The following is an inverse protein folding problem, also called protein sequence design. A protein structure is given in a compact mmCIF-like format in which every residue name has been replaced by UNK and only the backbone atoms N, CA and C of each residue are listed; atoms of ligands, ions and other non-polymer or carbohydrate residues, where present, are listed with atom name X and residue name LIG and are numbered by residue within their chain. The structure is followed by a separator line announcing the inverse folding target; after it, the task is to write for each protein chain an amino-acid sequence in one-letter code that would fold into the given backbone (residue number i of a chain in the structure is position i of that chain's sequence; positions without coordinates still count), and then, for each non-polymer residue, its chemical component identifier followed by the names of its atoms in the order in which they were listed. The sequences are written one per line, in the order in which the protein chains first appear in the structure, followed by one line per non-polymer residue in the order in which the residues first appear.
data_IF_290383634992
#
_entry.id   IF_290383634992
#
_cell.length_a   1.000
_cell.length_b   1.000
_cell.length_c   1.000
_cell.angle_alpha   90.00
_cell.angle_beta   90.00
_cell.angle_gamma   90.00
#
_symmetry.space_group_name_H-M   'P 1'
#
loop_
_entity.id
_entity.type
_entity.pdbx_description
1 polymer ?
#
# COMPACT_ATOMS: atom_id res chain seq x y z
N UNK A 1 -32.76 39.30 8.59
CA UNK A 1 -31.12 38.89 7.97
C UNK A 1 -29.88 38.10 8.82
N UNK A 2 -30.46 36.87 9.28
CA UNK A 2 -29.35 36.05 9.73
C UNK A 2 -28.29 35.51 8.64
N UNK A 3 -27.01 36.14 9.01
CA UNK A 3 -26.50 35.42 7.50
C UNK A 3 -25.64 33.88 8.17
N UNK A 4 -26.28 33.09 7.56
CA UNK A 4 -25.56 31.72 7.97
C UNK A 4 -24.69 31.20 6.89
N UNK A 5 -23.76 31.10 7.20
CA UNK A 5 -22.46 30.90 5.56
C UNK A 5 -23.00 29.65 5.13
N UNK A 6 -23.00 29.27 4.10
CA UNK A 6 -23.02 28.31 3.06
C UNK A 6 -21.67 27.89 3.17
N UNK A 7 -21.33 26.74 4.14
CA UNK A 7 -19.79 26.12 3.99
C UNK A 7 -19.65 25.39 2.58
N UNK A 8 -19.64 25.70 1.51
CA UNK A 8 -18.83 24.88 0.42
C UNK A 8 -18.25 23.82 0.90
N UNK A 9 -18.08 22.94 1.58
CA UNK A 9 -17.53 21.63 1.63
C UNK A 9 -18.52 20.45 1.80
N UNK A 10 -19.83 19.89 0.78
CA UNK A 10 -20.11 18.74 1.11
C UNK A 10 -19.23 17.62 0.48
N UNK A 11 -18.13 17.28 1.04
CA UNK A 11 -16.97 16.17 0.73
C UNK A 11 -15.98 16.64 2.13
N UNK A 12 -16.02 16.03 3.28
CA UNK A 12 -14.91 15.96 4.21
C UNK A 12 -15.63 14.85 5.23
N UNK A 13 -16.45 14.09 5.09
CA UNK A 13 -17.24 13.57 6.19
C UNK A 13 -16.50 12.21 5.74
N UNK A 14 -16.53 11.02 4.76
CA UNK A 14 -16.53 10.13 4.76
C UNK A 14 -14.57 8.99 4.73
N UNK A 15 -14.03 9.91 5.01
CA UNK A 15 -12.21 9.19 4.81
C UNK A 15 -11.96 9.50 6.14
N UNK A 16 -12.28 10.14 7.29
CA UNK A 16 -11.98 10.03 8.94
C UNK A 16 -12.85 9.11 9.00
N UNK A 17 -14.16 9.01 8.96
CA UNK A 17 -15.25 8.05 9.62
C UNK A 17 -14.81 6.63 9.53
N UNK A 18 -14.28 6.13 7.94
CA UNK A 18 -13.66 5.36 7.58
C UNK A 18 -12.58 4.21 7.94
N UNK A 19 -11.43 5.67 8.48
CA UNK A 19 -10.11 4.98 8.89
C UNK A 19 -10.67 4.60 10.64
N UNK A 20 -11.73 5.32 10.84
CA UNK A 20 -12.02 4.98 12.69
C UNK A 20 -12.65 3.78 12.89
N UNK A 21 -13.82 3.15 11.49
CA UNK A 21 -14.09 2.15 11.61
C UNK A 21 -13.28 0.87 11.04
N UNK A 22 -12.34 1.15 10.20
CA UNK A 22 -11.62 -0.04 9.96
C UNK A 22 -10.38 -0.49 11.33
N UNK A 23 -10.16 0.89 12.13
CA UNK A 23 -9.35 0.73 13.64
C UNK A 23 -10.25 -0.40 14.51
N UNK A 24 -11.71 0.08 14.37
CA UNK A 24 -12.59 -0.69 15.40
C UNK A 24 -12.48 -2.20 14.67
N UNK A 25 -13.07 -2.44 13.87
CA UNK A 25 -13.33 -3.42 13.54
C UNK A 25 -12.08 -4.72 13.00
N UNK A 26 -10.60 -4.01 12.85
CA UNK A 26 -9.75 -4.67 12.83
C UNK A 26 -9.70 -5.12 14.71
N UNK A 27 -9.66 -4.24 15.87
CA UNK A 27 -10.20 -4.69 17.32
C UNK A 27 -10.87 -5.68 17.39
N UNK A 28 -12.30 -5.43 16.88
CA UNK A 28 -13.16 -6.49 17.04
C UNK A 28 -12.83 -7.67 16.77
N UNK A 29 -12.39 -7.95 14.98
CA UNK A 29 -11.65 -9.40 14.71
C UNK A 29 -10.38 -9.99 15.61
N UNK A 30 -10.14 -9.22 16.03
CA UNK A 30 -8.63 -9.63 17.77
C UNK A 30 -9.19 -10.23 18.54
N UNK A 31 -10.29 -8.85 19.30
CA UNK A 31 -10.82 -9.58 20.29
C UNK A 31 -11.84 -10.96 20.29
N UNK A 32 -12.61 -10.97 19.31
CA UNK A 32 -13.07 -12.33 19.06
C UNK A 32 -12.24 -13.44 18.85
N UNK A 33 -11.13 -12.85 18.52
CA UNK A 33 -9.60 -14.32 18.64
C UNK A 33 -8.93 -14.90 19.95
N UNK A 34 -9.52 -13.53 20.38
CA UNK A 34 -8.74 -13.84 21.58
C UNK A 34 -9.75 -14.39 22.52
N UNK A 35 -11.05 -13.81 22.51
CA UNK A 35 -12.26 -14.68 23.32
C UNK A 35 -12.34 -16.25 22.71
N UNK A 36 -11.90 -16.39 21.51
CA UNK A 36 -11.94 -17.63 21.03
C UNK A 36 -10.92 -18.77 21.16
N UNK A 37 -9.31 -18.33 21.46
CA UNK A 37 -8.67 -18.95 21.84
C UNK A 37 -8.58 -19.49 23.41
N UNK A 38 -9.23 -18.17 24.28
CA UNK A 38 -9.32 -18.07 25.72
C UNK A 38 -10.14 -19.04 26.02
N UNK A 39 -11.45 -19.35 25.48
CA UNK A 39 -11.89 -20.32 25.38
C UNK A 39 -11.77 -21.69 25.37
N UNK A 40 -11.02 -21.68 23.92
CA UNK A 40 -10.47 -23.54 23.97
C UNK A 40 -9.43 -23.62 25.35
N UNK A 41 -8.59 -22.86 25.44
CA UNK A 41 -8.36 -22.75 26.76
C UNK A 41 -8.25 -23.38 28.13
N UNK A 42 -9.59 -22.51 28.40
CA UNK A 42 -10.17 -22.65 29.69
C UNK A 42 -10.94 -23.98 29.87
N UNK A 43 -11.48 -24.58 28.24
CA UNK A 43 -12.26 -26.19 28.07
C UNK A 43 -11.26 -26.98 28.75
N UNK A 44 -9.89 -26.60 28.14
CA UNK A 44 -8.82 -27.42 28.12
C UNK A 44 -8.15 -28.15 29.46
N UNK A 45 -8.31 -26.60 30.33
CA UNK A 45 -7.86 -26.82 31.66
C UNK A 45 -8.87 -27.20 32.40
N UNK A 46 -10.16 -27.12 32.26
CA UNK A 46 -11.50 -28.11 32.90
C UNK A 46 -11.23 -29.06 32.66
N UNK A 47 -11.06 -29.53 31.52
CA UNK A 47 -11.48 -30.68 31.18
C UNK A 47 -9.95 -31.60 31.94
N UNK A 48 -8.98 -30.89 32.02
CA UNK A 48 -7.63 -31.65 32.87
C UNK A 48 -7.46 -31.39 34.13
N UNK A 49 -8.55 -30.46 35.18
CA UNK A 49 -9.01 -30.29 36.13
C UNK A 49 -9.25 -31.68 37.33
N UNK A 50 -9.65 -32.16 36.57
CA UNK A 50 -10.17 -34.01 37.26
C UNK A 50 -8.78 -34.51 37.49
N UNK A 51 -7.58 -34.17 36.95
CA UNK A 51 -6.37 -35.01 37.25
C UNK A 51 -5.08 -33.58 37.78
N UNK A 52 -5.55 -32.45 37.79
CA UNK A 52 -4.31 -31.85 38.19
C UNK A 52 -5.12 -31.39 39.35
N UNK A 53 -4.28 -30.87 40.66
CA UNK A 53 -4.22 -30.22 41.55
C UNK A 53 -4.59 -28.69 41.50
N UNK A 54 -5.55 -28.42 42.70
CA UNK A 54 -6.11 -26.95 42.06
C UNK A 54 -5.29 -25.64 42.00
N UNK A 55 -4.40 -25.96 42.71
CA UNK A 55 -2.66 -24.70 42.40
C UNK A 55 -2.14 -25.00 40.85
N UNK A 56 -2.41 -26.61 40.64
CA UNK A 56 -1.80 -25.83 38.48
C UNK A 56 -2.70 -25.61 37.85
N UNK A 57 -4.19 -26.30 38.22
CA UNK A 57 -5.24 -25.36 37.32
C UNK A 57 -5.37 -24.13 37.62
N UNK A 58 -5.30 -23.48 38.76
CA UNK A 58 -5.14 -21.67 38.64
C UNK A 58 -3.64 -21.31 38.25
N UNK A 59 -2.73 -21.52 38.43
CA UNK A 59 -1.59 -21.15 37.60
C UNK A 59 -1.80 -21.05 35.74
N UNK A 60 -2.45 -22.67 35.29
CA UNK A 60 -2.57 -22.55 34.05
C UNK A 60 -3.88 -21.62 33.15
N UNK A 61 -4.40 -21.24 34.55
CA UNK A 61 -5.37 -20.12 34.30
C UNK A 61 -4.98 -19.17 33.91
N UNK A 62 -4.01 -18.43 34.67
CA UNK A 62 -3.70 -17.41 34.69
C UNK A 62 -2.53 -17.45 33.40
N UNK A 63 -1.71 -18.35 33.32
CA UNK A 63 -0.92 -17.96 32.17
C UNK A 63 -1.40 -18.47 30.73
N UNK A 64 -2.70 -18.88 30.73
CA UNK A 64 -3.61 -19.02 29.67
C UNK A 64 -4.00 -17.47 29.08
N UNK A 65 -4.68 -16.94 30.16
CA UNK A 65 -4.59 -15.53 30.19
C UNK A 65 -4.08 -14.52 29.89
N UNK A 66 -3.18 -14.86 30.24
CA UNK A 66 -1.98 -13.42 29.87
C UNK A 66 -1.14 -14.18 28.90
N UNK A 67 -1.31 -15.36 28.18
CA UNK A 67 -0.40 -15.81 26.81
C UNK A 67 -1.74 -15.24 25.64
N UNK A 68 -2.75 -15.36 25.77
CA UNK A 68 -3.66 -14.75 25.02
C UNK A 68 -4.39 -13.20 25.06
N UNK A 69 -4.35 -12.24 26.42
CA UNK A 69 -4.39 -11.17 26.18
C UNK A 69 -2.89 -10.52 25.87
N UNK A 70 -1.80 -10.56 26.59
CA UNK A 70 -0.65 -9.67 26.20
C UNK A 70 0.51 -10.69 25.53
N UNK A 71 0.51 -12.19 25.42
CA UNK A 71 1.14 -12.61 24.40
C UNK A 71 1.18 -12.86 23.46
N UNK A 72 -0.03 -13.17 22.72
CA UNK A 72 -0.72 -13.05 21.38
C UNK A 72 -0.14 -11.60 20.52
N UNK A 73 -1.25 -10.93 21.36
CA UNK A 73 -0.81 -9.64 20.41
C UNK A 73 0.48 -9.06 20.49
N UNK A 74 1.88 -8.86 21.29
CA UNK A 74 3.07 -9.05 21.61
C UNK A 74 4.00 -9.95 20.56
N UNK A 75 3.09 -11.27 20.46
CA UNK A 75 4.06 -12.09 19.76
C UNK A 75 3.55 -12.06 18.24
N UNK A 76 2.57 -11.81 17.78
CA UNK A 76 2.00 -11.68 16.41
C UNK A 76 2.52 -10.31 15.86
N UNK A 77 2.45 -8.67 16.55
CA UNK A 77 3.00 -7.87 16.36
C UNK A 77 4.38 -7.73 15.88
N UNK A 78 5.39 -8.44 16.93
CA UNK A 78 6.72 -8.66 16.76
C UNK A 78 7.17 -9.23 15.50
N UNK A 79 6.59 -10.51 15.31
CA UNK A 79 6.67 -11.03 14.11
C UNK A 79 6.54 -10.60 12.49
N UNK A 80 5.11 -10.20 12.81
CA UNK A 80 4.96 -9.22 11.32
C UNK A 80 5.06 -8.24 11.21
N UNK A 81 5.88 -7.62 12.03
CA UNK A 81 6.47 -6.13 12.31
C UNK A 81 5.49 -4.70 11.94
N UNK A 82 4.12 -5.10 13.30
CA UNK A 82 3.46 -4.34 13.80
C UNK A 82 1.75 -4.62 12.69
N UNK A 83 1.56 -6.15 12.42
CA UNK A 83 0.55 -6.45 11.92
C UNK A 83 -0.14 -7.55 12.95
N UNK A 84 -1.17 -7.22 13.71
CA UNK A 84 -2.15 -8.93 14.47
C UNK A 84 -3.15 -9.33 13.25
N UNK A 85 -3.92 -10.21 13.61
CA UNK A 85 -4.67 -11.07 12.48
C UNK A 85 -5.42 -10.13 11.79
N UNK A 86 -6.34 -9.45 12.62
CA UNK A 86 -7.59 -7.77 12.29
C UNK A 86 -6.79 -7.09 11.85
N UNK A 87 -5.68 -6.69 12.44
CA UNK A 87 -4.65 -5.50 11.51
C UNK A 87 -4.41 -6.30 10.12
N UNK A 88 -4.40 -7.44 9.91
CA UNK A 88 -3.93 -8.24 8.55
C UNK A 88 -5.21 -7.65 7.86
N UNK A 89 -6.40 -8.66 8.63
CA UNK A 89 -7.78 -8.86 7.48
C UNK A 89 -8.11 -7.44 7.07
N UNK A 90 -8.09 -6.43 8.18
CA UNK A 90 -8.08 -4.63 7.38
C UNK A 90 -7.14 -3.90 6.82
N UNK A 91 -6.09 -4.52 6.47
CA UNK A 91 -4.80 -3.70 5.91
C UNK A 91 -4.53 -2.64 6.84
N UNK A 92 -4.24 -2.74 8.12
CA UNK A 92 -3.48 -1.93 9.04
C UNK A 92 -2.06 -2.77 9.24
N UNK A 93 -1.17 -1.68 10.04
CA UNK A 93 0.21 -1.67 10.53
C UNK A 93 0.26 -0.62 11.17
N UNK A 94 1.18 -0.90 12.65
CA UNK A 94 1.64 -0.22 13.46
C UNK A 94 2.94 -0.05 13.40
N UNK A 95 3.59 1.28 12.81
CA UNK A 95 4.59 1.82 12.54
C UNK A 95 5.21 2.65 13.97
N UNK A 96 6.63 2.59 14.05
CA UNK A 96 7.29 3.79 15.57
C UNK A 96 6.33 5.45 14.68
N UNK A 97 6.77 6.25 15.45
CA UNK A 97 6.67 7.58 15.52
C UNK A 97 7.75 8.10 14.36
N UNK A 98 8.70 7.14 14.33
CA UNK A 98 10.15 7.74 13.53
C UNK A 98 9.93 7.09 11.67
N UNK A 99 8.92 6.62 11.99
CA UNK A 99 8.59 5.56 10.29
C UNK A 99 8.94 4.40 10.29
N UNK A 100 10.01 3.77 11.16
CA UNK A 100 10.16 2.53 11.59
C UNK A 100 9.60 1.40 11.68
N UNK A 101 10.15 -0.40 11.69
CA UNK A 101 9.35 -0.97 12.26
C UNK A 101 9.00 -0.70 13.67
N UNK A 102 8.25 -1.46 14.12
CA UNK A 102 7.73 -1.55 15.49
C UNK A 102 8.99 -2.44 16.05
N UNK A 103 9.37 -2.32 17.76
CA UNK A 103 10.19 -3.15 18.17
C UNK A 103 9.24 -4.08 19.30
N UNK A 104 10.01 -5.11 19.99
CA UNK A 104 8.98 -5.84 20.79
C UNK A 104 8.97 -4.82 22.10
N UNK A 105 9.71 -3.94 21.89
CA UNK A 105 9.25 -3.10 23.28
C UNK A 105 7.69 -2.57 23.19
N UNK A 106 7.58 -1.73 22.09
CA UNK A 106 6.77 -1.19 21.72
C UNK A 106 5.48 -2.20 21.77
N UNK A 107 5.44 -3.44 21.18
CA UNK A 107 4.23 -4.28 21.09
C UNK A 107 3.84 -4.90 22.78
N UNK A 108 4.87 -4.89 23.42
CA UNK A 108 4.54 -5.51 24.76
C UNK A 108 3.91 -4.16 25.52
N UNK A 109 4.43 -3.09 25.58
CA UNK A 109 3.65 -1.93 26.19
C UNK A 109 2.04 -1.93 25.72
N UNK A 110 2.01 -1.37 24.49
CA UNK A 110 0.72 -1.59 23.74
C UNK A 110 -0.28 -2.76 24.11
N UNK A 111 0.14 -3.99 24.28
CA UNK A 111 -0.32 -5.67 24.91
C UNK A 111 -0.82 -5.47 26.23
N UNK A 112 0.07 -4.37 26.56
CA UNK A 112 -0.09 -4.25 28.43
C UNK A 112 -1.20 -3.23 28.99
N UNK A 113 -0.86 -2.05 28.16
CA UNK A 113 -1.95 -1.19 28.14
C UNK A 113 -3.46 -1.92 27.54
N UNK A 114 -3.04 -2.28 26.35
CA UNK A 114 -4.44 -2.51 25.92
C UNK A 114 -4.74 -3.72 26.69
N UNK A 115 -4.45 -4.24 27.03
CA UNK A 115 -5.70 -4.82 28.24
C UNK A 115 -5.95 -4.77 29.36
N UNK A 116 -5.44 -3.56 29.96
CA UNK A 116 -5.97 -2.57 31.16
C UNK A 116 -6.93 -1.29 30.49
N UNK A 117 -6.99 -1.13 29.52
CA UNK A 117 -7.85 -0.14 28.22
C UNK A 117 -9.23 -1.23 28.28
N UNK A 118 -8.52 -2.24 27.41
CA UNK A 118 -9.93 -3.16 27.19
C UNK A 118 -10.89 -3.94 28.01
N UNK A 119 -10.17 -4.56 28.82
CA UNK A 119 -10.56 -5.59 29.93
C UNK A 119 -10.41 -4.89 31.40
N UNK A 120 -9.79 -3.99 31.99
CA UNK A 120 -9.84 -3.45 33.20
C UNK A 120 -10.50 -2.71 33.29
N UNK A 121 -11.33 -2.13 32.28
CA UNK A 121 -12.12 -1.16 32.43
C UNK A 121 -13.17 -1.12 31.42
N UNK A 122 -13.56 -2.30 31.71
CA UNK A 122 -15.22 -2.71 30.22
C UNK A 122 -15.00 -2.11 29.33
N UNK A 123 -14.16 -2.20 28.43
CA UNK A 123 -13.66 -1.20 26.89
C UNK A 123 -14.10 -0.30 26.79
N UNK A 124 -14.70 0.61 27.81
CA UNK A 124 -15.53 1.88 28.11
C UNK A 124 -14.54 3.23 27.34
N UNK A 125 -13.39 3.45 28.54
CA UNK A 125 -12.38 4.80 28.07
C UNK A 125 -11.64 4.52 26.86
N UNK A 126 -11.29 3.11 26.68
CA UNK A 126 -10.53 3.00 24.97
C UNK A 126 -11.27 2.99 23.77
N UNK A 127 -12.61 3.30 24.20
CA UNK A 127 -13.47 3.28 22.73
C UNK A 127 -13.62 4.85 23.18
N UNK A 128 -13.83 5.11 23.92
CA UNK A 128 -14.12 7.00 23.92
C UNK A 128 -12.54 7.48 23.88
N UNK A 129 -11.63 7.36 24.31
CA UNK A 129 -10.46 7.97 23.82
C UNK A 129 -9.80 8.00 22.54
N UNK A 130 -10.23 6.64 22.37
CA UNK A 130 -9.94 6.56 20.08
C UNK A 130 -11.08 7.09 19.78
N UNK A 131 -12.51 7.41 20.32
CA UNK A 131 -13.57 8.37 19.83
C UNK A 131 -13.18 9.97 19.91
N UNK A 132 -12.84 10.34 20.89
CA UNK A 132 -12.18 11.80 21.52
C UNK A 132 -11.53 12.36 20.84
N UNK A 133 -10.49 11.64 20.77
CA UNK A 133 -8.53 12.67 19.76
C UNK A 133 -8.94 13.00 18.61
N UNK A 134 -8.65 13.62 18.00
CA UNK A 134 -8.32 14.39 16.46
C UNK A 134 -7.00 13.66 15.72
N UNK A 135 -6.37 12.75 16.58
CA UNK A 135 -5.45 12.07 16.15
C UNK A 135 -5.48 10.38 15.90
N UNK A 136 -6.33 9.97 16.99
CA UNK A 136 -7.24 8.24 17.27
C UNK A 136 -5.58 7.72 17.71
N UNK A 137 -5.00 7.96 18.49
CA UNK A 137 -3.53 7.34 19.26
C UNK A 137 -4.34 7.25 20.51
N UNK A 138 -4.29 5.44 20.91
CA UNK A 138 -4.59 5.32 21.84
C UNK A 138 -3.59 5.71 22.83
N UNK A 139 -3.82 5.45 24.43
CA UNK A 139 -2.88 5.49 25.48
C UNK A 139 -1.84 4.32 25.21
N UNK A 140 -1.98 3.10 24.52
CA UNK A 140 -0.77 2.15 24.57
C UNK A 140 0.36 2.84 23.26
N UNK A 141 -0.63 3.74 22.31
CA UNK A 141 0.11 4.10 21.36
C UNK A 141 0.85 5.30 21.35
N UNK A 142 0.52 6.10 22.69
CA UNK A 142 1.17 7.13 23.05
C UNK A 142 2.63 6.51 23.92
N UNK A 143 2.82 5.44 24.75
CA UNK A 143 3.35 5.35 25.32
C UNK A 143 4.48 4.78 24.96
N UNK A 144 3.89 3.82 23.89
CA UNK A 144 4.80 2.66 22.85
C UNK A 144 5.83 3.80 21.61
N UNK A 145 4.99 4.98 21.89
CA UNK A 145 5.80 6.05 20.90
C UNK A 145 5.68 5.71 19.11
N UNK A 146 4.35 5.15 19.18
CA UNK A 146 3.14 4.30 17.73
C UNK A 146 2.47 4.95 17.05
N UNK A 147 2.43 4.78 15.89
CA UNK A 147 1.00 5.20 14.55
C UNK A 147 0.39 3.83 14.49
N UNK A 148 -0.99 3.63 13.71
CA UNK A 148 -1.06 2.72 12.54
C UNK A 148 -1.29 3.63 11.71
N UNK A 149 -1.35 2.75 10.84
CA UNK A 149 -1.55 3.66 9.60
C UNK A 149 -2.00 2.38 8.68
N UNK A 150 -2.40 3.09 7.61
CA UNK A 150 -3.40 2.22 6.68
C UNK A 150 -2.45 1.49 5.30
N UNK A 151 -1.77 0.09 5.69
CA UNK A 151 -0.78 -0.08 4.47
C UNK A 151 -1.47 -0.84 3.43
N UNK A 152 -2.97 -1.38 3.23
CA UNK A 152 -3.73 -1.36 2.07
C UNK A 152 -3.93 0.35 1.89
N UNK A 153 -3.81 0.70 0.60
CA UNK A 153 -4.65 1.86 0.29
C UNK A 153 -5.76 0.61 -0.04
N UNK A 154 -6.94 1.04 -0.03
CA UNK A 154 -7.90 0.17 -1.11
C UNK A 154 -7.74 0.14 -2.39
N UNK A 155 -7.23 -0.61 -2.71
CA UNK A 155 -6.60 -1.00 -3.99
C UNK A 155 -8.40 -1.77 -4.11
N UNK A 156 -9.01 -1.05 -4.85
CA UNK A 156 -11.04 -1.60 -5.30
C UNK A 156 -10.15 -2.30 -6.17
N UNK A 157 -10.36 -3.92 -5.82
CA UNK A 157 -9.72 -4.87 -6.19
C UNK A 157 -10.67 -5.33 -7.81
N UNK A 158 -11.73 -4.40 -7.65
CA UNK A 158 -12.95 -4.57 -9.14
C UNK A 158 -12.23 -3.20 -9.70
N UNK A 159 -11.60 -2.13 -9.78
CA UNK A 159 -10.80 -1.13 -10.45
C UNK A 159 -9.63 -1.07 -10.22
N UNK A 160 -8.82 -2.26 -11.30
CA UNK A 160 -7.27 -2.08 -11.26
C UNK A 160 -6.69 -0.94 -10.69
N UNK A 161 -5.31 -0.59 -10.98
CA UNK A 161 -4.52 0.74 -10.74
C UNK A 161 -5.08 1.54 -11.83
N UNK A 162 -5.95 2.89 -11.41
CA UNK A 162 -6.66 3.81 -12.40
C UNK A 162 -5.26 3.59 -13.29
N UNK A 163 -5.51 3.81 -14.38
CA UNK A 163 -4.37 3.51 -15.45
C UNK A 163 -3.96 2.96 -15.58
N UNK A 164 -4.05 1.42 -16.46
CA UNK A 164 -3.32 0.41 -17.28
C UNK A 164 -2.30 0.63 -18.44
N UNK A 165 -1.41 0.52 -18.28
CA UNK A 165 -0.51 0.87 -19.28
C UNK A 165 -0.85 -0.03 -20.66
N UNK A 166 -1.54 1.10 -22.12
CA UNK A 166 -1.98 -0.32 -23.27
C UNK A 166 -0.36 -0.85 -23.63
N UNK A 167 -0.17 -1.23 -24.10
CA UNK A 167 0.87 -2.36 -24.82
C UNK A 167 1.19 -1.40 -26.07
N UNK A 168 0.63 -1.32 -26.86
CA UNK A 168 0.88 -0.49 -28.43
C UNK A 168 0.78 0.99 -27.78
N UNK A 169 0.94 1.80 -26.57
CA UNK A 169 1.31 3.11 -26.44
C UNK A 169 1.89 2.99 -25.58
N UNK A 170 2.40 1.68 -25.17
CA UNK A 170 3.63 1.74 -24.23
C UNK A 170 4.72 2.66 -24.86
N UNK A 171 6.12 2.31 -25.45
CA UNK A 171 6.60 3.30 -26.69
C UNK A 171 6.66 4.69 -26.37
N UNK A 172 5.08 5.12 -27.09
CA UNK A 172 5.02 6.32 -27.32
C UNK A 172 5.03 6.77 -25.31
N UNK A 173 4.12 6.30 -24.94
CA UNK A 173 4.17 6.82 -23.23
C UNK A 173 5.73 7.36 -22.43
N UNK A 174 6.46 6.10 -22.69
CA UNK A 174 7.97 6.21 -22.42
C UNK A 174 8.82 7.33 -23.18
N UNK A 175 8.56 7.55 -24.08
CA UNK A 175 8.88 8.66 -24.71
C UNK A 175 8.31 10.12 -24.31
N UNK A 176 7.52 10.56 -23.64
CA UNK A 176 6.70 11.67 -22.90
C UNK A 176 7.42 12.59 -22.36
N UNK A 177 7.43 13.80 -22.36
CA UNK A 177 7.87 14.90 -21.52
C UNK A 177 6.82 15.00 -20.64
N UNK A 178 6.71 14.43 -19.54
CA UNK A 178 5.64 15.06 -18.31
C UNK A 178 5.98 15.82 -16.99
N UNK A 179 7.03 16.00 -17.28
CA UNK A 179 7.56 17.25 -16.49
C UNK A 179 6.76 18.57 -16.40
N UNK A 180 5.70 18.94 -17.25
CA UNK A 180 4.70 19.83 -16.98
C UNK A 180 3.49 19.88 -16.60
N UNK A 181 3.31 18.26 -16.79
CA UNK A 181 1.97 18.43 -16.47
C UNK A 181 1.28 18.54 -15.27
N UNK A 182 0.18 19.35 -14.93
CA UNK A 182 0.20 20.02 -13.65
C UNK A 182 -0.86 18.67 -13.03
N UNK A 183 -0.68 18.84 -11.11
CA UNK A 183 -1.33 17.84 -10.35
C UNK A 183 -2.77 17.27 -10.91
N UNK A 184 -3.28 18.74 -10.85
CA UNK A 184 -4.72 19.14 -10.82
C UNK A 184 -5.32 18.16 -12.08
N UNK A 185 -4.72 18.61 -13.02
CA UNK A 185 -4.85 17.76 -14.45
C UNK A 185 -4.94 16.34 -14.37
N UNK A 186 -4.02 16.01 -14.16
CA UNK A 186 -3.63 14.52 -13.77
C UNK A 186 -4.62 13.78 -13.06
N UNK A 187 -5.08 14.56 -11.56
CA UNK A 187 -5.70 14.01 -10.99
C UNK A 187 -7.70 14.12 -11.41
N UNK A 188 -7.68 15.24 -12.53
CA UNK A 188 -9.13 15.08 -13.32
C UNK A 188 -9.35 14.16 -14.24
N UNK A 189 -8.03 13.53 -14.70
CA UNK A 189 -8.13 12.66 -15.66
C UNK A 189 -8.24 11.03 -15.04
N UNK A 190 -7.64 10.73 -13.67
CA UNK A 190 -7.37 9.66 -12.77
C UNK A 190 -9.24 9.90 -12.59
N UNK A 191 -9.83 11.09 -12.07
CA UNK A 191 -11.32 10.86 -11.56
C UNK A 191 -12.11 10.28 -12.79
N UNK A 192 -11.66 11.05 -13.70
CA UNK A 192 -12.92 10.56 -14.91
C UNK A 192 -12.42 8.91 -15.20
N UNK A 193 -11.26 8.67 -15.35
CA UNK A 193 -11.17 6.86 -15.42
C UNK A 193 -11.37 6.14 -14.43
N UNK A 194 -11.75 6.64 -13.08
CA UNK A 194 -12.29 6.08 -12.00
C UNK A 194 -14.02 5.87 -12.52
N UNK A 195 -14.33 6.79 -12.47
CA UNK A 195 -15.79 7.02 -12.36
C UNK A 195 -16.03 6.52 -13.86
N UNK A 196 -15.04 6.28 -14.72
CA UNK A 196 -15.80 6.32 -16.42
C UNK A 196 -16.83 4.83 -16.71
N UNK A 197 -17.34 3.92 -15.16
CA UNK A 197 -18.98 3.16 -16.04
C UNK A 197 -19.39 3.75 -15.77
N UNK A 198 -19.64 4.25 -14.06
CA UNK A 198 -21.00 5.30 -13.56
C UNK A 198 -21.33 6.40 -14.54
N UNK A 199 -20.67 7.34 -15.61
CA UNK A 199 -21.36 8.33 -16.50
C UNK A 199 -21.83 8.04 -17.39
N UNK A 200 -22.81 8.82 -18.17
CA UNK A 200 -23.46 8.18 -19.16
C UNK A 200 -22.61 8.74 -20.61
N UNK A 201 -23.46 7.79 -21.85
CA UNK A 201 -22.29 7.87 -23.00
C UNK A 201 -22.22 9.28 -23.15
N UNK A 202 -22.70 9.26 -23.69
CA UNK A 202 -22.50 11.34 -24.01
C UNK A 202 -21.38 11.82 -23.36
N UNK A 203 -21.49 11.97 -21.68
CA UNK A 203 -20.77 12.77 -21.11
C UNK A 203 -19.71 11.62 -21.05
N UNK A 204 -19.63 10.65 -20.80
CA UNK A 204 -18.02 10.27 -20.95
C UNK A 204 -17.17 10.35 -22.08
N UNK A 205 -18.16 10.60 -23.26
CA UNK A 205 -17.05 11.16 -24.75
C UNK A 205 -16.69 12.72 -24.84
N UNK A 206 -17.71 13.10 -24.14
CA UNK A 206 -17.49 14.85 -23.75
C UNK A 206 -15.97 14.92 -22.70
N UNK A 207 -16.34 14.67 -21.88
CA UNK A 207 -15.32 14.69 -20.92
C UNK A 207 -13.99 13.98 -21.16
N UNK A 208 -13.58 12.81 -22.38
CA UNK A 208 -12.51 12.31 -22.14
C UNK A 208 -12.08 13.38 -23.53
N UNK A 209 -12.76 13.51 -24.34
CA UNK A 209 -12.27 14.73 -25.09
C UNK A 209 -11.53 15.95 -24.83
N UNK A 210 -12.46 16.49 -23.54
CA UNK A 210 -11.53 17.72 -22.97
C UNK A 210 -10.14 17.65 -22.60
N UNK A 211 -10.60 16.50 -21.33
CA UNK A 211 -9.14 16.09 -20.84
C UNK A 211 -8.56 15.69 -21.52
N UNK A 212 -8.30 14.98 -22.48
CA UNK A 212 -7.60 14.81 -23.75
C UNK A 212 -6.68 15.57 -24.23
N UNK A 213 -7.40 16.83 -24.66
CA UNK A 213 -7.55 17.52 -25.12
C UNK A 213 -6.24 18.74 -24.21
N UNK A 214 -6.69 19.04 -22.58
CA UNK A 214 -5.83 19.62 -21.88
C UNK A 214 -4.93 19.11 -21.86
N UNK A 215 -4.95 17.32 -21.40
CA UNK A 215 -3.68 17.04 -21.43
C UNK A 215 -2.21 17.08 -22.41
N UNK A 216 -2.72 16.93 -23.50
CA UNK A 216 -2.10 17.08 -24.59
C UNK A 216 -1.42 18.18 -24.88
N UNK A 217 -1.94 19.49 -24.43
CA UNK A 217 -1.63 21.12 -24.32
C UNK A 217 0.20 20.79 -23.11
N UNK A 218 0.41 20.10 -22.21
CA UNK A 218 1.33 20.15 -21.37
C UNK A 218 2.68 18.55 -21.49
N UNK A 219 2.23 17.91 -22.80
CA UNK A 219 3.02 16.96 -22.74
C UNK A 219 3.67 16.77 -24.60
N UNK A 220 4.22 16.04 -24.62
CA UNK A 220 5.31 15.92 -25.81
C UNK A 220 5.71 14.47 -25.88
N UNK A 221 5.91 13.63 -27.48
CA UNK A 221 5.26 14.14 -28.47
C UNK A 221 3.95 13.60 -28.72
N UNK A 222 3.21 14.16 -29.45
CA UNK A 222 1.61 13.95 -30.14
C UNK A 222 1.44 12.47 -29.96
N UNK A 223 0.08 12.19 -29.54
CA UNK A 223 -0.01 10.83 -29.49
C UNK A 223 -0.38 10.13 -30.91
N UNK A 224 -0.19 8.54 -31.01
CA UNK A 224 -0.17 8.21 -32.71
C UNK A 224 -2.06 8.28 -32.78
N UNK A 225 -2.11 8.32 -34.07
CA UNK A 225 -3.82 8.20 -33.97
C UNK A 225 -4.26 7.15 -33.84
N UNK A 226 -5.80 6.87 -33.83
CA UNK A 226 -6.60 5.45 -34.03
C UNK A 226 -6.84 5.02 -32.72
N UNK A 227 -6.45 5.74 -31.59
CA UNK A 227 -7.33 5.82 -30.10
C UNK A 227 -8.35 6.75 -29.27
N UNK A 228 -9.21 5.89 -28.79
CA UNK A 228 -10.05 6.60 -27.57
C UNK A 228 -9.59 7.45 -26.77
N UNK A 229 -10.26 8.54 -26.18
CA UNK A 229 -9.39 9.84 -25.53
C UNK A 229 -8.98 8.66 -24.23
N UNK A 230 -9.70 7.91 -23.57
CA UNK A 230 -9.46 7.17 -22.40
C UNK A 230 -8.31 6.52 -22.35
N UNK A 231 -8.38 5.86 -23.52
CA UNK A 231 -7.03 5.07 -23.92
C UNK A 231 -5.11 5.85 -23.97
N UNK A 232 -5.17 6.91 -24.00
CA UNK A 232 -4.35 8.15 -23.84
C UNK A 232 -4.22 8.28 -22.98
N UNK A 233 -5.78 8.86 -22.19
CA UNK A 233 -5.10 9.24 -20.67
C UNK A 233 -4.79 8.11 -20.15
N UNK A 234 -5.18 6.72 -19.95
CA UNK A 234 -4.59 5.76 -19.12
C UNK A 234 -3.21 5.50 -19.63
N UNK A 235 -3.00 5.91 -20.78
CA UNK A 235 -1.40 5.88 -20.86
C UNK A 235 -0.21 6.40 -20.29
N UNK A 236 -0.54 7.72 -20.00
CA UNK A 236 0.02 9.10 -19.96
C UNK A 236 0.00 8.96 -18.25
N UNK A 237 -0.96 8.54 -17.61
CA UNK A 237 -1.18 8.29 -16.13
C UNK A 237 -0.33 7.19 -15.64
N UNK A 238 -0.46 6.29 -16.61
CA UNK A 238 0.44 4.83 -15.92
C UNK A 238 2.03 5.46 -16.39
N UNK A 239 2.20 6.15 -16.80
CA UNK A 239 3.85 6.59 -17.04
C UNK A 239 4.09 7.47 -16.22
N UNK A 240 3.48 8.43 -16.02
CA UNK A 240 3.71 9.59 -15.01
C UNK A 240 3.57 8.63 -13.40
N UNK A 241 3.08 7.75 -13.33
CA UNK A 241 2.71 6.74 -11.97
C UNK A 241 4.17 5.94 -11.85
N UNK A 242 4.94 4.98 -13.21
CA UNK A 242 6.25 4.58 -13.33
C UNK A 242 6.91 5.26 -12.99
N UNK A 243 6.97 6.46 -13.47
CA UNK A 243 8.59 7.48 -13.56
C UNK A 243 8.20 7.64 -11.78
N UNK A 244 7.05 8.73 -11.36
CA UNK A 244 7.17 8.63 -9.45
C UNK A 244 7.26 7.27 -8.90
N UNK A 245 7.27 5.92 -9.00
CA UNK A 245 7.92 4.79 -8.42
C UNK A 245 9.43 4.74 -8.47
N UNK A 246 9.67 5.09 -9.32
CA UNK A 246 11.54 4.96 -9.71
C UNK A 246 12.29 6.13 -8.82
N UNK A 247 11.35 7.29 -9.08
CA UNK A 247 12.15 8.48 -8.10
C UNK A 247 11.90 7.88 -6.53
N UNK A 248 10.90 7.22 -5.91
CA UNK A 248 10.78 7.10 -4.68
C UNK A 248 11.65 6.08 -4.46
N UNK A 249 11.91 4.80 -5.11
CA UNK A 249 12.89 3.90 -5.37
C UNK A 249 14.20 4.55 -4.92
N UNK A 250 14.68 5.02 -5.88
CA UNK A 250 15.64 5.57 -5.63
C UNK A 250 16.21 7.02 -4.49
N UNK A 251 15.29 7.32 -3.92
CA UNK A 251 15.36 8.28 -2.76
C UNK A 251 15.07 7.14 -1.37
N UNK A 252 14.60 6.32 -1.51
CA UNK A 252 14.45 5.32 -0.54
C UNK A 252 16.09 4.26 -0.51
N UNK A 253 16.41 4.07 -1.87
CA UNK A 253 17.69 3.37 -1.66
C UNK A 253 19.00 4.66 -1.11
N UNK A 254 19.17 5.77 -1.70
CA UNK A 254 19.73 6.76 -1.11
C UNK A 254 19.70 6.88 0.45
N UNK A 255 18.76 7.04 1.12
CA UNK A 255 18.23 7.16 2.48
C UNK A 255 19.01 5.52 2.93
N UNK A 256 18.83 4.21 2.59
CA UNK A 256 19.25 3.19 2.89
C UNK A 256 21.28 3.05 2.67
N UNK A 257 21.47 3.87 1.45
CA UNK A 257 23.27 4.03 1.57
C UNK A 257 23.66 5.01 2.55
N UNK A 258 22.85 5.91 2.61
CA UNK A 258 23.59 7.02 3.57
C UNK A 258 23.61 6.61 5.07
N UNK A 259 22.53 5.58 5.67
CA UNK A 259 21.99 5.01 6.62
C UNK A 259 23.76 3.77 7.09
N UNK A 260 24.26 3.28 5.85
CA UNK A 260 25.14 2.50 5.88
C UNK A 260 26.28 2.78 5.87
N UNK A 261 26.57 4.45 5.24
CA UNK A 261 27.66 4.94 5.25
C UNK A 261 28.03 5.40 6.91
N UNK A 262 27.25 5.62 8.31
CA UNK A 262 27.63 5.65 9.03
C UNK A 262 27.83 4.42 10.08
N UNK A 263 27.83 3.08 9.07
CA UNK A 263 28.24 2.26 10.23
C UNK A 263 29.60 1.41 9.74
N UNK A 264 30.71 1.25 11.14
CA UNK A 264 31.68 1.10 11.35
C UNK A 264 32.07 -0.07 10.20
N UNK A 265 33.34 -0.07 9.52
CA UNK A 265 33.75 -1.02 8.35
C UNK A 265 33.83 -2.70 9.12
N UNK A 266 33.27 -3.34 8.82
CA UNK A 266 32.64 -4.76 9.30
C UNK A 266 31.58 -5.63 9.50
N UNK A 267 29.74 -4.68 9.43
CA UNK A 267 28.63 -5.05 9.78
C UNK A 267 28.43 -4.99 8.06
N UNK A 268 27.93 -5.79 7.75
CA UNK A 268 27.28 -6.19 6.26
C UNK A 268 25.90 -6.27 6.44
N UNK A 269 24.66 -5.81 6.22
CA UNK A 269 23.22 -5.71 6.64
C UNK A 269 22.96 -6.99 6.08
N UNK A 270 22.18 -8.15 6.73
CA UNK A 270 21.05 -9.47 5.92
C UNK A 270 20.90 -9.07 4.56
N UNK A 271 21.61 -10.20 3.91
CA UNK A 271 21.06 -9.60 2.27
C UNK A 271 19.37 -9.97 2.47
N UNK A 272 18.33 -9.26 1.66
CA UNK A 272 16.72 -9.56 0.98
C UNK A 272 16.98 -11.35 0.50
N UNK A 273 16.35 -11.98 1.13
CA UNK A 273 16.14 -13.56 0.77
C UNK A 273 15.97 -13.50 -0.69
N UNK A 274 17.02 -14.09 -1.30
CA UNK A 274 17.10 -14.33 -2.75
C UNK A 274 15.65 -15.10 -3.28
N UNK A 275 15.01 -14.76 -3.40
CA UNK A 275 13.83 -15.33 -4.08
C UNK A 275 14.47 -16.08 -5.36
N UNK A 276 14.77 -17.47 -4.64
CA UNK A 276 15.32 -18.41 -5.71
C UNK A 276 14.17 -19.00 -6.38
N UNK A 277 14.48 -18.56 -7.63
CA UNK A 277 13.39 -19.09 -9.26
C UNK A 277 13.13 -17.89 -10.01
N UNK A 278 14.05 -16.85 -10.09
CA UNK A 278 14.48 -15.94 -11.12
C UNK A 278 15.63 -16.39 -12.74
N UNK A 279 14.97 -17.11 -13.67
CA UNK A 279 15.81 -17.34 -14.72
C UNK A 279 17.32 -16.34 -14.49
N UNK A 280 18.41 -17.30 -14.71
CA UNK A 280 19.71 -15.81 -14.17
C UNK A 280 19.24 -14.53 -15.34
N UNK A 281 20.33 -13.49 -14.42
CA UNK A 281 20.36 -12.51 -15.85
C UNK A 281 21.00 -12.95 -16.77
N UNK A 282 21.13 -12.36 -18.07
CA UNK A 282 21.81 -12.40 -19.08
C UNK A 282 23.46 -12.07 -19.46
N UNK A 283 24.14 -12.51 -19.52
CA UNK A 283 25.51 -12.16 -19.32
C UNK A 283 25.65 -10.54 -20.02
N UNK A 284 26.52 -9.75 -19.37
CA UNK A 284 27.11 -8.24 -19.59
C UNK A 284 27.03 -8.17 -21.40
N UNK A 285 26.50 -7.89 -22.32
CA UNK A 285 26.81 -7.56 -23.92
C UNK A 285 28.39 -6.81 -23.28
N UNK A 286 29.09 -8.06 -24.16
CA UNK A 286 30.40 -7.25 -24.50
C UNK A 286 30.81 -5.85 -25.74
N UNK A 287 31.47 -5.45 -26.05
CA UNK A 287 31.72 -4.54 -27.31
C UNK A 287 31.55 -4.85 -28.46
N UNK A 288 30.55 -4.38 -28.46
CA UNK A 288 29.92 -4.80 -30.26
C UNK A 288 31.20 -5.11 -31.31
N UNK A 289 30.47 -5.58 -32.23
CA UNK A 289 31.96 -5.47 -33.45
C UNK A 289 31.87 -4.47 -33.80
N UNK A 290 33.19 -3.60 -34.00
CA UNK A 290 33.28 -2.56 -34.49
C UNK A 290 33.26 -2.00 -36.07
N UNK A 291 32.70 -1.21 -36.62
CA UNK A 291 31.89 -1.23 -37.88
C UNK A 291 32.93 -2.20 -39.19
N UNK A 292 31.82 -2.70 -39.76
CA UNK A 292 32.45 -3.64 -40.64
C UNK A 292 32.80 -2.90 -42.22
N UNK A 293 33.70 -3.09 -43.02
CA UNK A 293 33.97 -2.56 -43.87
C UNK A 293 32.50 -2.37 -45.02
N UNK A 294 32.05 -1.65 -45.57
CA UNK A 294 31.14 -1.60 -47.09
C UNK A 294 31.45 -2.03 -47.82
N UNK A 295 30.80 -3.18 -47.91
CA UNK A 295 30.24 -3.60 -49.10
C UNK A 295 28.93 -2.65 -50.06
N UNK A 296 29.73 -2.21 -51.13
CA UNK A 296 28.65 -1.85 -52.35
C UNK A 296 27.54 -2.27 -52.99
N UNK A 297 26.49 -1.96 -53.00
CA UNK A 297 25.30 -2.28 -54.37
C UNK A 297 26.01 -2.17 -54.98
N UNK A 298 26.26 -2.99 -55.66
CA UNK A 298 26.07 -3.05 -57.11
C UNK A 298 24.87 -2.83 -58.33
N UNK A 299 24.16 -1.62 -58.72
CA UNK A 299 23.46 -1.20 -59.51
C UNK A 299 22.96 -2.24 -60.62
N UNK A 300 21.82 -3.28 -60.28
CA UNK A 300 21.89 -3.86 -61.98
C UNK A 300 20.15 -3.84 -62.15
N UNK A 301 20.06 -3.60 -63.52
CA UNK A 301 18.69 -3.63 -63.46
C UNK A 301 17.44 -4.70 -63.75
N UNK A 302 16.07 -3.83 -64.15
CA UNK A 302 14.89 -4.75 -63.33
C UNK A 302 14.71 -5.78 -64.76
N UNK A 303 14.50 -6.78 -64.57
CA UNK A 303 13.83 -8.32 -65.52
C UNK A 303 12.48 -7.81 -65.60
N UNK A 304 11.90 -8.08 -66.74
CA UNK A 304 10.52 -7.80 -67.22
C UNK A 304 9.55 -9.29 -66.56
N UNK A 305 8.62 -9.36 -66.36
CA UNK A 305 7.66 -10.85 -66.06
C UNK A 305 7.38 -11.56 -67.38
N UNK A 306 7.21 -12.48 -67.81
CA UNK A 306 6.26 -13.57 -68.34
C UNK A 306 4.86 -13.66 -68.08
N UNK A 307 4.35 -13.35 -69.55
CA UNK A 307 3.07 -13.53 -69.77
C UNK A 307 3.19 -15.07 -70.50
N UNK A 308 2.08 -15.88 -69.83
CA UNK A 308 1.21 -16.42 -70.72
C UNK A 308 0.00 -16.87 -69.61
#
# INVERSE_FOLDING_TARGET
MPIELVTGEAVALDIRVARLASRALALFIDMLLQIFVLYFCLIFVGLSAAVLDSAVTTGLVIVFTVAVFVGYPTITETLTRGRTLGKLAVGLRVVGDDGGPERFRQALIRALSGFLEIWGLVGSPALIASLLNQRGKRLGDVFAGTIVIQDRVPVNVFLGPVAIMPIRLAPWARSLELAMLPDTVALAARQYLTRFWELAPLVRDEMGQRLTTEVLSYVSPPPPPGFRPEIYLSAVLAERRHREEIRLAERAARRLAISRRGLPPGLAPPQPPIMAGGPPPPPPYGPGPGPMPGWEWNRGAPGRPPGR
#
